data_IF_330076777792
#
_entry.id   IF_330076777792
#
_cell.length_a   1.000
_cell.length_b   1.000
_cell.length_c   1.000
_cell.angle_alpha   90.00
_cell.angle_beta   90.00
_cell.angle_gamma   90.00
#
_symmetry.space_group_name_H-M   'P 1'
#
loop_
_entity.id
_entity.type
_entity.pdbx_description
1 polymer ?
#
# COMPACT_ATOMS: atom_id res chain seq x y z
N UNK A 1 -16.58 -15.33 28.37
CA UNK A 1 -17.25 -13.75 28.89
C UNK A 1 -17.21 -12.86 27.32
N UNK A 2 -18.43 -13.27 26.69
CA UNK A 2 -18.39 -12.86 25.40
C UNK A 2 -18.45 -11.31 25.05
N UNK A 3 -17.33 -9.93 24.79
CA UNK A 3 -17.62 -8.99 23.92
C UNK A 3 -18.34 -9.07 22.98
N UNK A 4 -19.69 -8.68 23.15
CA UNK A 4 -20.03 -7.89 21.78
C UNK A 4 -19.64 -7.02 21.41
N UNK A 5 -18.96 -7.07 19.83
CA UNK A 5 -18.79 -5.72 19.49
C UNK A 5 -19.87 -5.06 18.48
N UNK A 6 -20.53 -3.88 19.42
CA UNK A 6 -21.66 -3.09 18.54
C UNK A 6 -21.10 -2.52 17.26
N UNK A 7 -21.93 -3.39 16.48
CA UNK A 7 -21.35 -2.27 15.03
C UNK A 7 -22.28 -1.21 14.54
N UNK A 8 -21.45 0.26 15.17
CA UNK A 8 -22.24 0.88 14.79
C UNK A 8 -22.25 1.14 13.47
N UNK A 9 -23.75 0.86 12.85
CA UNK A 9 -24.24 1.45 11.61
C UNK A 9 -24.63 2.90 11.56
N UNK A 10 -23.55 3.77 11.13
CA UNK A 10 -24.22 5.09 10.70
C UNK A 10 -25.32 4.66 10.01
N UNK A 11 -26.55 5.67 9.73
CA UNK A 11 -27.51 5.77 8.78
C UNK A 11 -26.49 6.66 7.57
N UNK A 12 -26.38 5.96 6.73
CA UNK A 12 -25.82 6.73 5.47
C UNK A 12 -26.84 7.12 4.79
N UNK A 13 -26.91 8.91 5.08
CA UNK A 13 -28.36 9.54 4.03
C UNK A 13 -28.05 9.24 2.81
N UNK A 14 -28.59 8.72 2.08
CA UNK A 14 -28.44 8.69 0.70
C UNK A 14 -29.11 10.15 0.37
N UNK A 15 -28.36 10.73 -0.08
CA UNK A 15 -28.92 12.05 -0.91
C UNK A 15 -28.69 11.11 -2.42
N UNK A 16 -30.16 11.01 -2.89
CA UNK A 16 -29.82 10.30 -4.38
C UNK A 16 -29.68 11.79 -5.34
N UNK A 17 -28.17 12.26 -5.32
CA UNK A 17 -27.63 12.50 -6.15
C UNK A 17 -27.44 11.35 -7.46
N UNK A 18 -27.64 11.51 -8.90
CA UNK A 18 -27.45 10.75 -9.80
C UNK A 18 -25.96 11.60 -10.37
N UNK A 19 -25.17 11.16 -9.66
CA UNK A 19 -23.69 11.34 -10.39
C UNK A 19 -23.85 11.46 -11.72
N UNK A 20 -23.39 12.32 -12.21
CA UNK A 20 -23.15 12.97 -13.80
C UNK A 20 -22.07 11.66 -14.01
N UNK A 21 -22.37 11.12 -15.58
CA UNK A 21 -20.86 10.47 -15.72
C UNK A 21 -19.35 10.97 -16.46
N UNK A 22 -19.81 12.58 -15.82
CA UNK A 22 -18.45 13.00 -15.84
C UNK A 22 -17.77 13.19 -14.47
N UNK A 23 -17.72 12.62 -13.47
CA UNK A 23 -17.60 12.33 -12.30
C UNK A 23 -17.05 11.05 -12.04
N UNK A 24 -16.52 10.24 -12.59
CA UNK A 24 -16.45 9.15 -12.21
C UNK A 24 -15.02 9.05 -13.32
N UNK A 25 -14.37 8.90 -11.91
CA UNK A 25 -12.35 8.73 -12.60
C UNK A 25 -12.05 7.42 -13.31
N UNK A 26 -11.36 7.33 -13.74
CA UNK A 26 -11.19 6.18 -14.91
C UNK A 26 -10.16 5.38 -13.44
N UNK A 27 -10.41 4.24 -12.89
CA UNK A 27 -10.22 3.46 -11.79
C UNK A 27 -8.58 3.12 -12.21
N UNK A 28 -8.12 2.80 -13.42
CA UNK A 28 -7.36 1.93 -13.89
C UNK A 28 -6.10 3.03 -14.17
N UNK A 29 -6.60 4.49 -13.77
CA UNK A 29 -5.14 5.47 -14.12
C UNK A 29 -4.41 5.78 -12.77
N UNK A 30 -3.20 5.40 -12.49
CA UNK A 30 -2.42 5.48 -11.35
C UNK A 30 -2.65 6.91 -10.34
N UNK A 31 -2.90 7.24 -11.50
CA UNK A 31 -3.10 8.94 -10.77
C UNK A 31 -4.32 9.53 -10.59
N UNK A 32 -5.64 8.88 -10.94
CA UNK A 32 -6.53 9.02 -10.18
C UNK A 32 -6.82 9.04 -8.94
N UNK A 33 -7.88 9.95 -8.78
CA UNK A 33 -8.07 10.62 -7.03
C UNK A 33 -9.41 10.38 -7.19
N UNK A 34 -9.89 9.52 -6.17
CA UNK A 34 -11.42 9.40 -5.89
C UNK A 34 -11.59 9.05 -4.73
N UNK A 35 -12.89 8.94 -4.32
CA UNK A 35 -13.51 8.03 -3.09
C UNK A 35 -13.44 6.88 -3.39
N UNK A 36 -13.17 5.86 -2.47
CA UNK A 36 -13.22 4.47 -2.77
C UNK A 36 -13.00 3.40 -1.08
N UNK A 37 -13.93 2.25 -1.73
CA UNK A 37 -13.73 1.49 -0.66
C UNK A 37 -13.42 -0.23 -1.19
N UNK A 38 -12.59 -0.95 -0.35
CA UNK A 38 -12.06 -2.33 -1.35
C UNK A 38 -12.06 -3.02 -0.08
N UNK A 39 -12.55 -4.66 -0.34
CA UNK A 39 -11.89 -5.74 0.21
C UNK A 39 -11.59 -6.37 -0.83
N UNK A 40 -10.39 -7.49 0.13
CA UNK A 40 -9.88 -8.52 -1.16
C UNK A 40 -9.60 -9.75 0.67
N UNK A 41 -8.87 -10.59 -0.12
CA UNK A 41 -8.79 -11.94 0.46
C UNK A 41 -7.30 -12.42 -0.13
N UNK A 42 -6.40 -12.56 1.14
CA UNK A 42 -5.08 -12.98 0.93
C UNK A 42 -4.81 -14.48 1.19
N UNK A 43 -3.34 -14.87 0.89
CA UNK A 43 -2.74 -15.71 2.04
C UNK A 43 -3.16 -15.52 3.40
N UNK A 44 -3.60 -14.66 3.98
CA UNK A 44 -3.05 -14.45 5.26
C UNK A 44 -4.41 -14.08 6.22
N UNK A 45 -5.56 -13.34 5.09
CA UNK A 45 -6.63 -13.04 5.57
C UNK A 45 -7.32 -12.11 4.62
N UNK A 46 -7.91 -11.26 5.36
CA UNK A 46 -8.76 -10.18 4.23
C UNK A 46 -8.12 -8.89 4.72
N UNK A 47 -8.12 -8.15 3.68
CA UNK A 47 -7.87 -7.08 3.36
C UNK A 47 -8.87 -6.18 3.26
N UNK A 48 -8.76 -4.63 3.97
CA UNK A 48 -9.50 -3.69 3.91
C UNK A 48 -9.25 -2.57 3.28
N UNK A 49 -9.66 -2.00 2.72
CA UNK A 49 -9.31 -0.40 2.05
C UNK A 49 -10.58 0.55 1.81
N UNK A 50 -9.82 1.74 2.80
CA UNK A 50 -10.77 3.29 2.25
C UNK A 50 -10.06 4.26 1.75
N UNK A 51 -10.65 5.63 0.83
CA UNK A 51 -9.56 6.00 0.05
C UNK A 51 -10.88 7.24 0.10
N UNK A 52 -10.27 8.23 0.41
CA UNK A 52 -11.11 9.08 0.59
C UNK A 52 -10.69 10.33 -0.29
N UNK A 53 -10.64 10.76 -1.35
CA UNK A 53 -10.24 12.52 -2.25
C UNK A 53 -10.91 13.63 -1.42
N UNK A 54 -10.00 14.62 -1.19
CA UNK A 54 -10.11 15.93 -0.71
C UNK A 54 -9.72 17.30 -1.30
N UNK A 55 -10.79 17.97 -1.23
CA UNK A 55 -10.26 19.24 -1.85
C UNK A 55 -9.00 20.39 -1.35
N UNK A 56 -7.76 20.43 -2.61
CA UNK A 56 -6.55 20.67 -2.16
C UNK A 56 -6.49 22.60 -2.28
N UNK A 57 -7.84 22.94 -2.90
CA UNK A 57 -7.90 24.66 -2.98
C UNK A 57 -7.10 25.22 -3.79
N UNK A 58 -6.49 24.00 -5.14
CA UNK A 58 -6.03 24.26 -6.14
C UNK A 58 -6.94 23.84 -7.32
N UNK A 59 -7.46 24.50 -8.29
CA UNK A 59 -7.96 23.58 -9.46
C UNK A 59 -7.19 22.98 -10.54
N UNK A 60 -6.11 22.36 -10.48
CA UNK A 60 -5.12 21.96 -10.80
C UNK A 60 -4.27 20.88 -10.60
N UNK A 61 -4.68 20.58 -8.73
CA UNK A 61 -4.20 19.54 -8.11
C UNK A 61 -5.44 18.59 -7.43
N UNK A 62 -4.99 17.69 -7.59
CA UNK A 62 -6.00 16.28 -6.96
C UNK A 62 -5.20 15.65 -5.22
N UNK A 63 -5.92 15.65 -4.78
CA UNK A 63 -5.54 14.63 -3.88
C UNK A 63 -6.41 13.96 -2.72
N UNK A 64 -5.94 12.73 -2.58
CA UNK A 64 -6.55 11.48 -1.62
C UNK A 64 -6.01 11.25 -0.48
N UNK A 65 -6.28 10.49 0.35
CA UNK A 65 -5.82 9.61 1.74
C UNK A 65 -6.28 8.12 1.27
N UNK A 66 -6.01 7.10 1.71
CA UNK A 66 -6.03 5.52 1.62
C UNK A 66 -5.09 5.08 2.50
N UNK A 67 -6.05 4.35 3.39
CA UNK A 67 -5.93 3.71 4.28
C UNK A 67 -6.18 2.15 4.15
N UNK A 68 -5.26 1.64 4.54
CA UNK A 68 -5.29 -0.30 4.30
C UNK A 68 -5.10 -0.93 5.67
N UNK A 69 -5.96 -1.65 5.99
CA UNK A 69 -5.58 -2.83 7.33
C UNK A 69 -5.40 -4.71 6.08
N UNK A 70 -4.61 -5.23 6.60
CA UNK A 70 -4.18 -6.34 5.85
C UNK A 70 -4.08 -7.18 7.10
N UNK A 71 -4.22 -8.89 6.85
CA UNK A 71 -4.40 -9.80 7.53
C UNK A 71 -5.52 -10.10 8.55
N UNK A 72 -6.39 -9.60 8.16
CA UNK A 72 -7.74 -9.25 9.42
C UNK A 72 -7.88 -10.78 9.39
N UNK A 73 -8.57 -11.27 10.17
CA UNK A 73 -9.03 -12.89 10.81
C UNK A 73 -8.95 -13.49 10.29
N UNK A 74 -7.71 -14.31 9.55
CA UNK A 74 -7.10 -15.12 9.49
C UNK A 74 -7.87 -16.72 9.77
N UNK A 75 -7.58 -16.51 10.75
CA UNK A 75 -7.96 -18.11 12.12
C UNK A 75 -9.30 -18.03 11.79
N UNK A 76 -10.31 -17.02 11.74
CA UNK A 76 -11.31 -17.02 12.05
C UNK A 76 -12.32 -17.58 10.36
N UNK A 77 -11.22 -17.21 9.50
CA UNK A 77 -11.99 -17.57 8.35
C UNK A 77 -11.29 -18.69 7.77
N UNK A 78 -10.76 -19.30 9.00
CA UNK A 78 -9.73 -21.04 8.76
C UNK A 78 -8.66 -21.46 7.37
N UNK A 79 -8.09 -19.77 7.47
CA UNK A 79 -6.23 -19.96 6.87
C UNK A 79 -5.33 -20.25 8.34
N UNK A 80 -4.58 -21.12 7.96
CA UNK A 80 -3.84 -21.63 9.05
C UNK A 80 -2.84 -21.05 8.23
N UNK A 81 -1.99 -19.65 8.22
CA UNK A 81 -1.12 -19.20 7.96
C UNK A 81 0.39 -19.37 8.48
N UNK A 82 0.11 -20.13 9.44
CA UNK A 82 1.08 -20.59 10.34
C UNK A 82 2.07 -18.89 11.29
N UNK A 83 1.17 -17.95 11.32
CA UNK A 83 1.59 -17.06 11.63
C UNK A 83 0.89 -17.10 13.25
N UNK A 84 2.02 -16.02 14.19
CA UNK A 84 1.21 -16.39 15.64
C UNK A 84 0.33 -15.06 15.42
N UNK A 85 -0.26 -14.32 14.48
CA UNK A 85 -0.88 -13.38 14.48
C UNK A 85 -2.22 -13.19 13.45
N UNK A 86 -2.55 -15.16 13.44
CA UNK A 86 -3.27 -15.05 12.71
C UNK A 86 -5.33 -14.80 12.98
N UNK A 87 -5.52 -13.99 14.20
CA UNK A 87 -6.57 -13.52 14.65
C UNK A 87 -6.72 -12.09 14.52
N UNK A 88 -4.94 -11.15 13.92
CA UNK A 88 -5.13 -9.82 14.27
C UNK A 88 -4.86 -9.42 12.77
N UNK A 89 -4.52 -7.82 13.02
CA UNK A 89 -4.16 -7.16 11.68
C UNK A 89 -2.50 -7.43 11.56
N UNK A 90 -2.05 -8.04 10.51
CA UNK A 90 -0.62 -8.10 10.06
C UNK A 90 -0.13 -6.68 9.61
N UNK A 91 -0.70 -6.01 9.03
CA UNK A 91 -0.79 -4.31 8.75
C UNK A 91 -1.49 -3.51 8.75
N UNK A 92 -1.09 -2.01 9.18
CA UNK A 92 -1.33 -0.95 8.83
C UNK A 92 -1.12 -0.11 7.45
N UNK A 93 -1.60 0.59 6.76
CA UNK A 93 -0.44 1.25 5.91
C UNK A 93 -1.58 2.94 5.70
N UNK A 94 -1.09 3.78 5.86
CA UNK A 94 -1.45 4.96 5.35
C UNK A 94 -1.14 5.74 4.35
N UNK A 95 -1.63 5.64 3.38
CA UNK A 95 -1.26 6.74 2.42
C UNK A 95 -1.91 8.25 1.55
N UNK A 96 -0.74 9.00 1.51
CA UNK A 96 -1.21 10.19 0.66
C UNK A 96 -0.78 10.37 -0.34
N UNK A 97 -1.75 10.70 -1.71
CA UNK A 97 -1.34 10.90 -3.10
C UNK A 97 -1.87 12.58 -3.09
N UNK A 98 -0.97 13.26 -3.90
CA UNK A 98 -1.18 14.77 -4.47
C UNK A 98 -0.65 14.68 -5.83
N UNK A 99 -1.36 15.15 -6.37
CA UNK A 99 -1.01 15.37 -7.80
C UNK A 99 -1.55 17.07 -8.86
N UNK A 100 -0.68 17.40 -9.69
CA UNK A 100 -0.57 18.45 -10.40
C UNK A 100 -0.99 17.85 -11.45
N UNK A 101 -2.37 18.09 -12.18
CA UNK A 101 -2.99 17.20 -13.02
C UNK A 101 -2.34 17.99 -14.61
N UNK A 102 -1.54 19.70 -14.62
CA UNK A 102 -1.34 20.49 -15.21
C UNK A 102 -0.07 19.77 -16.32
N UNK A 103 0.88 19.11 -15.20
CA UNK A 103 2.26 18.83 -15.64
C UNK A 103 2.63 17.22 -14.84
N UNK A 104 1.70 16.48 -14.51
CA UNK A 104 1.92 14.79 -14.44
C UNK A 104 3.33 14.92 -13.12
N UNK A 105 3.27 16.13 -12.33
CA UNK A 105 3.62 15.66 -11.17
C UNK A 105 2.87 15.43 -9.68
N UNK A 106 3.22 14.46 -8.96
CA UNK A 106 2.77 14.44 -7.79
C UNK A 106 4.07 13.95 -6.67
N UNK A 107 3.14 13.60 -5.46
CA UNK A 107 4.21 13.63 -4.36
C UNK A 107 2.84 12.38 -3.36
N UNK A 108 3.71 11.54 -2.74
CA UNK A 108 3.30 10.42 -2.14
C UNK A 108 4.15 10.27 -0.74
N UNK A 109 3.32 10.75 0.16
CA UNK A 109 3.57 10.20 1.81
C UNK A 109 3.10 9.10 2.09
N UNK A 110 3.59 8.40 2.70
CA UNK A 110 3.59 6.76 2.83
C UNK A 110 3.84 6.39 4.51
N UNK A 111 2.79 5.78 4.59
CA UNK A 111 3.16 5.26 6.38
C UNK A 111 2.47 4.03 6.77
N UNK A 112 3.48 2.70 6.60
CA UNK A 112 3.20 1.64 7.19
C UNK A 112 3.96 1.67 8.42
N UNK A 113 2.65 0.34 9.02
CA UNK A 113 3.16 -0.33 10.75
C UNK A 113 2.60 -1.94 10.24
N UNK A 114 3.64 -2.40 10.79
CA UNK A 114 3.69 -4.17 10.89
C UNK A 114 3.84 -4.30 11.79
N UNK A 115 2.42 -5.21 12.28
CA UNK A 115 2.69 -5.68 14.04
C UNK A 115 3.40 -6.89 14.16
N UNK A 116 4.03 -7.45 13.16
CA UNK A 116 5.28 -9.00 13.13
C UNK A 116 6.43 -8.60 13.68
N UNK A 117 6.97 -9.40 14.26
CA UNK A 117 8.42 -9.32 14.80
C UNK A 117 9.61 -9.50 13.73
N UNK A 118 10.38 -8.73 13.62
CA UNK A 118 11.27 -8.90 12.61
C UNK A 118 12.80 -8.59 12.95
N UNK A 119 14.08 -8.74 12.26
CA UNK A 119 15.40 -8.52 12.53
C UNK A 119 15.50 -7.91 13.90
N UNK A 120 14.88 -6.65 13.65
CA UNK A 120 15.79 -5.40 14.75
C UNK A 120 14.37 -4.85 15.32
N UNK A 121 13.34 -4.88 15.38
CA UNK A 121 12.09 -4.43 16.39
C UNK A 121 11.10 -5.93 16.99
N UNK A 122 10.23 -5.42 17.61
CA UNK A 122 9.21 -6.54 18.03
C UNK A 122 8.32 -6.31 16.78
N UNK A 123 7.63 -5.02 16.87
CA UNK A 123 6.85 -4.11 15.56
C UNK A 123 7.75 -3.36 14.97
N UNK A 124 7.15 -2.53 14.14
CA UNK A 124 7.71 -1.95 13.16
C UNK A 124 6.99 -0.69 12.16
N UNK A 125 7.53 0.07 11.87
CA UNK A 125 6.80 0.68 10.47
C UNK A 125 8.29 1.96 9.95
N UNK A 126 7.22 2.28 8.89
CA UNK A 126 8.10 3.24 7.77
C UNK A 126 7.13 4.68 7.85
N UNK A 127 7.68 6.09 7.53
CA UNK A 127 7.25 6.62 6.95
C UNK A 127 8.04 7.60 5.70
N UNK A 128 7.58 7.45 4.55
CA UNK A 128 8.79 7.94 3.59
C UNK A 128 7.65 9.35 2.64
N UNK A 129 8.42 9.93 1.79
CA UNK A 129 7.97 10.66 1.33
C UNK A 129 8.78 10.70 -0.19
N UNK A 130 8.14 10.34 -1.17
CA UNK A 130 8.16 10.42 -2.61
C UNK A 130 8.30 11.48 -3.50
N UNK A 131 8.67 11.59 -4.38
CA UNK A 131 7.81 12.31 -5.69
C UNK A 131 8.22 11.27 -7.12
N UNK A 132 6.75 12.15 -7.64
CA UNK A 132 6.88 11.17 -8.84
C UNK A 132 6.37 12.01 -9.93
N UNK A 133 6.66 11.98 -11.54
CA UNK A 133 6.77 12.34 -12.44
C UNK A 133 6.05 11.67 -13.85
N UNK A 134 4.71 11.84 -14.03
CA UNK A 134 4.09 10.60 -15.60
C UNK A 134 4.68 11.12 -16.71
N UNK A 135 5.30 10.43 -17.05
CA UNK A 135 5.97 10.37 -18.55
C UNK A 135 4.98 10.40 -19.70
N UNK A 136 5.13 11.00 -20.93
CA UNK A 136 4.75 10.93 -22.22
C UNK A 136 4.13 9.20 -22.24
N UNK A 137 2.96 8.98 -22.73
CA UNK A 137 2.32 7.95 -22.71
C UNK A 137 2.68 7.24 -24.21
N UNK A 138 3.18 6.09 -23.64
CA UNK A 138 3.99 5.37 -24.72
C UNK A 138 3.03 3.98 -25.49
N UNK A 139 2.25 4.57 -26.80
CA UNK A 139 1.33 3.08 -27.15
C UNK A 139 0.03 3.42 -26.11
N UNK A 140 -0.01 1.55 -25.75
CA UNK A 140 -0.94 1.52 -24.04
C UNK A 140 -0.35 1.43 -22.76
N UNK A 141 1.05 2.30 -22.54
CA UNK A 141 2.07 2.03 -21.55
C UNK A 141 1.80 3.60 -20.65
N UNK A 142 1.90 3.39 -19.43
CA UNK A 142 1.92 4.61 -18.96
C UNK A 142 2.94 4.28 -17.71
N UNK A 143 3.81 5.19 -17.36
CA UNK A 143 5.11 5.33 -16.59
C UNK A 143 5.34 6.19 -15.62
N UNK A 144 5.63 6.20 -14.60
CA UNK A 144 5.05 7.21 -13.16
C UNK A 144 6.72 7.01 -12.34
N UNK A 145 7.97 7.09 -13.37
CA UNK A 145 8.96 7.02 -11.87
C UNK A 145 8.51 7.89 -10.65
N UNK A 146 9.19 7.32 -9.37
CA UNK A 146 8.91 7.23 -8.30
C UNK A 146 10.71 7.23 -7.56
N UNK A 147 10.90 8.54 -6.77
CA UNK A 147 11.84 8.85 -5.84
C UNK A 147 11.98 9.04 -4.62
N UNK A 148 12.31 8.82 -3.96
CA UNK A 148 12.09 9.08 -2.11
C UNK A 148 12.40 8.98 -0.94
N UNK A 149 12.54 9.37 -0.31
CA UNK A 149 13.71 9.21 1.15
C UNK A 149 12.46 8.50 2.64
N UNK A 150 13.05 7.90 3.14
CA UNK A 150 12.36 7.47 4.66
C UNK A 150 12.64 7.53 5.80
N UNK A 151 12.28 6.74 6.93
CA UNK A 151 12.64 6.71 7.99
C UNK A 151 11.73 5.70 8.85
N UNK A 152 12.75 4.59 9.26
CA UNK A 152 12.30 3.28 9.82
C UNK A 152 11.82 3.57 11.70
N UNK A 153 10.74 3.07 12.28
CA UNK A 153 11.11 3.44 13.18
C UNK A 153 10.21 1.85 14.02
N UNK A 154 10.33 1.56 15.33
CA UNK A 154 10.34 0.21 15.88
C UNK A 154 10.07 0.68 17.16
N UNK A 155 9.41 -0.40 17.94
CA UNK A 155 9.10 -1.01 19.32
C UNK A 155 10.14 -1.99 19.72
N UNK A 156 10.44 -1.51 21.01
CA UNK A 156 11.85 -2.51 21.62
C UNK A 156 12.99 -3.06 20.06
N UNK A 157 13.78 -1.65 19.96
CA UNK A 157 14.63 -2.32 18.85
C UNK A 157 15.70 -2.10 19.37
N UNK A 158 16.57 -3.50 18.63
CA UNK A 158 17.64 -4.37 19.32
C UNK A 158 18.76 -3.34 18.62
N UNK A 159 19.40 -2.94 19.45
CA UNK A 159 20.96 -1.97 19.31
C UNK A 159 22.30 -3.33 18.97
N UNK A 160 23.32 -2.57 18.39
CA UNK A 160 24.27 -2.95 17.87
C UNK A 160 25.21 -3.74 19.42
N UNK A 161 25.37 -3.31 20.59
CA UNK A 161 25.59 -3.82 21.45
C UNK A 161 24.88 -5.22 22.15
N UNK A 162 23.81 -5.69 21.23
CA UNK A 162 22.78 -6.50 21.60
C UNK A 162 21.92 -6.34 22.77
N UNK A 163 21.70 -5.02 23.78
CA UNK A 163 20.36 -4.38 24.33
C UNK A 163 19.02 -4.21 23.41
N UNK A 164 17.90 -3.94 24.46
CA UNK A 164 17.44 -3.49 23.62
C UNK A 164 16.58 -2.15 24.22
N UNK A 165 16.48 -1.42 22.79
CA UNK A 165 15.69 0.02 23.52
C UNK A 165 14.63 -0.09 23.46
N UNK A 166 13.86 0.40 24.61
CA UNK A 166 12.65 -0.08 25.15
C UNK A 166 11.65 1.39 24.63
N UNK A 167 10.78 0.53 24.56
CA UNK A 167 9.67 1.79 23.59
C UNK A 167 9.84 1.93 22.22
N UNK A 168 9.47 3.16 21.73
CA UNK A 168 9.61 3.32 19.83
C UNK A 168 10.74 4.30 19.74
N UNK A 169 11.70 3.65 18.79
CA UNK A 169 13.31 4.55 18.45
C UNK A 169 13.12 4.33 17.13
N UNK A 170 13.65 4.60 16.51
CA UNK A 170 14.25 5.12 14.92
C UNK A 170 15.91 4.93 14.24
N UNK A 171 15.53 2.94 13.88
CA UNK A 171 16.67 2.63 13.95
C UNK A 171 17.71 2.88 13.01
N UNK A 172 17.25 3.69 11.90
CA UNK A 172 17.50 3.98 10.62
C UNK A 172 16.55 4.60 9.52
N UNK A 173 17.11 4.85 8.39
CA UNK A 173 17.02 5.99 6.82
C UNK A 173 17.18 5.04 6.05
N UNK A 174 16.18 5.09 4.74
CA UNK A 174 16.23 4.25 4.04
C UNK A 174 15.99 5.26 2.09
N UNK A 175 16.68 4.62 1.24
CA UNK A 175 15.58 5.62 -0.20
C UNK A 175 15.63 4.64 -0.86
N UNK A 176 14.09 5.11 -1.72
CA UNK A 176 13.61 4.72 -2.50
C UNK A 176 13.52 5.02 -3.85
N UNK A 177 13.47 4.36 -4.80
CA UNK A 177 13.28 4.61 -6.35
C UNK A 177 12.20 3.37 -7.14
N UNK A 178 11.80 3.71 -8.04
CA UNK A 178 10.76 2.72 -8.59
C UNK A 178 10.25 3.68 -9.68
N UNK A 179 9.01 2.49 -9.84
CA UNK A 179 7.70 3.22 -10.62
C UNK A 179 6.43 2.86 -10.58
N UNK A 180 5.29 3.41 -10.77
CA UNK A 180 4.19 2.78 -11.27
C UNK A 180 4.04 2.38 -12.91
N UNK A 181 3.89 1.31 -12.84
CA UNK A 181 3.51 1.12 -14.87
C UNK A 181 1.94 0.61 -14.80
N UNK A 182 1.05 1.12 -15.97
CA UNK A 182 0.04 0.91 -16.38
C UNK A 182 0.50 0.27 -17.96
N UNK A 183 -0.63 -0.71 -18.24
CA UNK A 183 -0.69 -1.71 -19.54
C UNK A 183 -2.05 -1.81 -20.04
N UNK A 184 -2.45 -0.98 -21.02
CA UNK A 184 -3.73 -0.78 -20.55
C UNK A 184 -4.10 -1.98 -21.79
N UNK A 185 -4.46 -3.71 -21.61
CA UNK A 185 -4.70 -4.42 -22.70
C UNK A 185 -5.94 -4.56 -23.50
N UNK A 186 -6.74 -4.24 -22.80
CA UNK A 186 -8.06 -3.90 -23.47
C UNK A 186 -8.83 -2.68 -22.53
N UNK A 187 -9.64 -2.12 -23.33
CA UNK A 187 -10.73 -0.98 -22.39
C UNK A 187 -11.11 -1.56 -21.32
N UNK A 188 -11.58 -2.83 -20.75
CA UNK A 188 -11.98 -3.79 -19.24
C UNK A 188 -10.90 -3.68 -18.67
N UNK A 189 -9.81 -4.42 -19.15
CA UNK A 189 -8.91 -5.35 -18.95
C UNK A 189 -7.13 -4.39 -18.74
N UNK A 190 -6.81 -4.50 -17.53
CA UNK A 190 -5.25 -3.54 -17.29
C UNK A 190 -4.37 -4.38 -16.74
N UNK A 191 -3.03 -4.28 -16.58
CA UNK A 191 -1.80 -4.56 -15.68
C UNK A 191 -1.47 -3.57 -15.12
N UNK A 192 -1.22 -3.17 -13.98
CA UNK A 192 -0.02 -2.78 -13.14
C UNK A 192 1.01 -3.40 -12.87
N UNK A 193 2.49 -3.18 -13.04
CA UNK A 193 3.78 -3.88 -12.61
C UNK A 193 4.42 -2.52 -12.21
N UNK A 194 4.49 -2.09 -10.78
CA UNK A 194 5.30 -1.42 -9.76
C UNK A 194 6.19 -1.89 -8.93
N UNK A 195 7.58 -1.60 -9.76
CA UNK A 195 9.00 -2.29 -9.23
C UNK A 195 9.35 -0.98 -8.43
N UNK A 196 10.01 -1.44 -6.65
CA UNK A 196 10.41 -0.34 -5.84
C UNK A 196 11.91 -1.25 -5.79
N UNK A 197 13.22 -0.35 -5.74
CA UNK A 197 14.41 -1.08 -5.26
C UNK A 197 14.06 -0.35 -4.17
N UNK A 198 14.82 -0.60 -2.41
CA UNK A 198 14.70 -0.01 -1.30
C UNK A 198 16.34 -0.81 -0.92
N UNK A 199 16.83 0.83 0.03
CA UNK A 199 18.27 0.57 0.58
C UNK A 199 18.31 1.12 1.59
N UNK A 200 18.87 0.86 2.47
CA UNK A 200 19.46 1.36 3.97
C UNK A 200 20.38 2.64 3.55
N UNK A 201 20.46 3.42 4.13
CA UNK A 201 21.06 4.93 4.10
C UNK A 201 22.01 5.02 5.32
N UNK A 202 21.26 5.07 6.58
CA UNK A 202 22.01 5.30 7.77
C UNK A 202 20.98 4.62 8.77
N UNK A 203 22.02 4.26 9.93
CA UNK A 203 20.89 3.43 11.26
C UNK A 203 22.30 2.98 12.07
N UNK A 204 21.98 2.19 12.75
CA UNK A 204 22.05 1.03 13.67
C UNK A 204 23.01 0.42 12.58
N UNK A 205 23.91 -0.92 12.87
CA UNK A 205 24.98 -1.71 11.83
C UNK A 205 23.66 -2.94 11.76
N UNK A 206 22.90 -3.41 13.06
CA UNK A 206 21.63 -3.92 12.95
C UNK A 206 20.71 -3.71 12.02
N UNK A 207 20.17 -2.44 11.58
CA UNK A 207 19.10 -2.11 11.16
C UNK A 207 19.47 -1.87 9.66
N UNK A 208 21.13 -1.27 9.17
CA UNK A 208 21.30 -1.42 8.08
C UNK A 208 21.37 -2.69 7.41
N UNK A 209 22.21 -4.02 8.14
CA UNK A 209 22.56 -5.30 7.27
C UNK A 209 21.39 -6.53 7.79
N UNK A 210 20.00 -5.92 8.07
CA UNK A 210 18.63 -6.66 8.20
C UNK A 210 17.61 -5.68 8.06
N UNK A 211 17.74 -4.99 7.48
CA UNK A 211 16.25 -3.74 6.94
C UNK A 211 15.47 -4.83 5.93
N UNK A 212 15.80 -5.65 5.17
CA UNK A 212 14.95 -6.07 4.29
C UNK A 212 15.34 -7.66 4.43
N UNK A 213 15.16 -8.35 5.49
CA UNK A 213 15.74 -9.27 6.04
C UNK A 213 17.36 -10.08 6.43
N UNK A 214 17.20 -10.60 6.86
CA UNK A 214 18.79 -11.62 7.35
C UNK A 214 19.87 -11.42 6.32
N UNK A 215 21.06 -10.08 6.21
CA UNK A 215 22.18 -10.34 5.46
C UNK A 215 21.25 -9.34 4.69
N UNK A 216 20.64 -8.55 4.58
CA UNK A 216 19.82 -7.58 3.04
C UNK A 216 19.91 -5.93 3.50
N UNK A 217 20.58 -5.05 3.28
CA UNK A 217 20.44 -3.72 3.45
C UNK A 217 19.53 -3.37 1.97
N UNK A 218 19.54 -4.12 1.26
CA UNK A 218 18.29 -3.98 0.17
C UNK A 218 17.36 -4.69 0.02
N UNK A 219 16.37 -4.00 -0.79
CA UNK A 219 15.71 -5.24 -1.56
C UNK A 219 14.87 -4.42 -2.49
N UNK A 220 14.62 -5.46 -4.09
CA UNK A 220 14.10 -4.98 -5.38
C UNK A 220 12.61 -5.81 -5.13
N UNK A 221 11.19 -5.03 -4.47
CA UNK A 221 10.05 -5.18 -4.35
C UNK A 221 9.39 -5.49 -5.72
N UNK A 222 8.27 -6.34 -6.08
CA UNK A 222 7.76 -6.43 -6.70
C UNK A 222 6.56 -6.23 -6.80
N UNK A 223 5.25 -5.48 -7.23
CA UNK A 223 3.71 -5.95 -7.58
C UNK A 223 3.51 -5.83 -9.14
N UNK A 224 2.57 -6.74 -9.12
CA UNK A 224 1.86 -6.87 -10.44
C UNK A 224 0.56 -6.89 -9.53
N UNK A 225 -0.07 -6.36 -10.41
CA UNK A 225 -1.73 -6.39 -10.41
C UNK A 225 -2.79 -6.60 -11.73
N UNK A 226 -3.32 -7.49 -12.54
CA UNK A 226 -4.21 -7.74 -13.12
C UNK A 226 -5.61 -7.44 -13.22
N UNK A 227 -5.88 -6.60 -13.77
CA UNK A 227 -7.59 -5.63 -13.10
C UNK A 227 -8.56 -6.26 -14.18
N UNK A 228 -9.49 -5.97 -14.12
CA UNK A 228 -10.89 -6.45 -14.38
C UNK A 228 -11.55 -5.60 -14.00
N UNK A 229 -12.36 -4.33 -15.11
CA UNK A 229 -13.67 -3.34 -15.05
C UNK A 229 -14.60 -4.33 -15.18
N UNK A 230 -16.09 -4.24 -13.98
CA UNK A 230 -17.05 -4.57 -13.99
C UNK A 230 -17.73 -3.57 -14.94
N UNK A 231 -18.06 -2.29 -13.94
CA UNK A 231 -18.97 -1.52 -14.34
C UNK A 231 -17.77 -0.65 -13.84
N UNK A 232 -18.29 0.96 -14.42
CA UNK A 232 -17.64 2.12 -14.69
C UNK A 232 -16.90 2.13 -12.98
N UNK A 233 -17.91 1.92 -12.06
CA UNK A 233 -17.40 2.16 -10.41
C UNK A 233 -17.07 0.93 -9.72
N UNK A 234 -16.68 0.04 -10.89
CA UNK A 234 -16.79 -1.82 -9.57
C UNK A 234 -15.52 -2.21 -10.56
N UNK A 235 -14.55 -2.67 -9.83
CA UNK A 235 -13.62 -3.91 -10.34
C UNK A 235 -12.89 -4.55 -9.77
N UNK A 236 -12.54 -5.83 -9.90
CA UNK A 236 -11.97 -6.70 -9.40
C UNK A 236 -10.18 -6.44 -10.09
N UNK A 237 -9.76 -7.32 -8.80
CA UNK A 237 -8.08 -7.04 -9.14
C UNK A 237 -7.10 -8.27 -8.50
N UNK A 238 -6.27 -8.78 -9.13
CA UNK A 238 -5.60 -9.99 -8.65
C UNK A 238 -3.85 -9.26 -8.51
N UNK A 239 -3.58 -9.05 -7.42
CA UNK A 239 -2.23 -8.82 -6.62
C UNK A 239 -1.34 -10.23 -6.47
N UNK A 240 0.05 -9.75 -7.12
CA UNK A 240 1.03 -10.39 -7.02
C UNK A 240 2.31 -9.53 -6.27
N UNK A 241 2.42 -9.92 -5.02
CA UNK A 241 3.58 -8.94 -4.60
C UNK A 241 4.59 -9.88 -4.13
N UNK A 242 5.82 -9.78 -4.10
CA UNK A 242 7.38 -10.57 -4.43
C UNK A 242 8.34 -9.72 -4.53
N UNK A 243 9.62 -10.21 -3.89
CA UNK A 243 10.51 -9.69 -3.83
C UNK A 243 12.02 -10.48 -4.61
N UNK A 244 13.31 -9.98 -4.87
CA UNK A 244 14.47 -10.59 -5.33
C UNK A 244 14.67 -11.58 -4.48
N UNK A 245 14.29 -11.64 -2.88
CA UNK A 245 14.44 -13.09 -2.13
C UNK A 245 13.69 -13.53 -1.77
N UNK A 246 12.28 -13.37 -2.18
CA UNK A 246 10.92 -14.43 -2.32
C UNK A 246 10.08 -14.32 -3.49
N UNK A 247 10.18 -15.52 -3.93
CA UNK A 247 9.40 -16.34 -5.43
C UNK A 247 8.54 -16.11 -5.75
N UNK A 248 7.79 -15.64 -6.81
CA UNK A 248 6.30 -14.91 -6.93
C UNK A 248 5.85 -16.25 -6.73
N UNK A 249 5.97 -17.32 -6.58
CA UNK A 249 4.79 -18.10 -5.74
C UNK A 249 5.00 -18.41 -4.45
N UNK A 250 6.10 -17.78 -3.54
CA UNK A 250 5.83 -17.39 -2.20
C UNK A 250 5.52 -16.56 -1.94
N UNK A 251 5.12 -15.55 -2.78
CA UNK A 251 4.85 -14.08 -2.23
C UNK A 251 3.43 -14.00 -1.58
N UNK A 252 2.99 -12.92 -1.22
CA UNK A 252 1.82 -12.60 -1.28
C UNK A 252 0.72 -12.14 -1.94
N UNK A 253 0.21 -12.82 -2.39
CA UNK A 253 -0.91 -13.40 -3.17
C UNK A 253 -2.73 -12.36 -2.76
N UNK A 254 -3.29 -11.93 -3.74
CA UNK A 254 -4.58 -11.07 -3.20
C UNK A 254 -5.44 -11.33 -4.08
N UNK A 255 -6.55 -11.12 -4.25
CA UNK A 255 -7.89 -10.50 -4.80
C UNK A 255 -8.95 -10.05 -4.25
N UNK A 256 -8.84 -8.64 -4.97
CA UNK A 256 -9.35 -7.65 -4.32
C UNK A 256 -10.69 -7.04 -5.47
N UNK A 257 -11.39 -6.48 -4.69
CA UNK A 257 -12.46 -5.77 -4.93
C UNK A 257 -12.69 -4.19 -4.53
N UNK A 258 -13.04 -3.29 -5.72
CA UNK A 258 -12.97 -1.90 -5.35
C UNK A 258 -14.10 -1.48 -5.89
N UNK A 259 -14.53 -0.77 -5.13
CA UNK A 259 -15.98 0.46 -5.28
C UNK A 259 -15.34 2.13 -5.33
N UNK A 260 -15.70 2.28 -6.64
CA UNK A 260 -15.85 4.40 -6.43
C UNK A 260 -17.33 4.77 -6.19
N UNK A 261 -17.25 5.64 -5.12
CA UNK A 261 -18.22 6.25 -4.06
C UNK A 261 -18.60 7.73 -4.88
#
# INVERSE_FOLDING_TARGET
MICAAALVVLPASAQDETASDSDVQDMSDPLAVYTQVGAGVTNKGINLKAGRSYDTGSPTTMAMNVLEAKGLLGEAVGWDSGSVRDNSADSLRLRNFKVDLTNGRGGQLDVSYNFDENYFAEESGTISYGVMQALPKFGSINIYPLVGLGLAFGNNVLEDDGSIDSGYSIPGTYALAGMYGKWAITDKVWMNYNPFFLATLSGSDIYKDNAYGAGNDNVLTHEIALSYQISPVFNVRYFANFTDEVDFADGDHRVEFNYQL
#
